data_IF_196374291087
#
_entry.id   IF_196374291087
#
_cell.length_a   1.000
_cell.length_b   1.000
_cell.length_c   1.000
_cell.angle_alpha   90.00
_cell.angle_beta   90.00
_cell.angle_gamma   90.00
#
_symmetry.space_group_name_H-M   'P 1'
#
loop_
_entity.id
_entity.type
_entity.pdbx_description
1 polymer ?
#
# COMPACT_ATOMS: atom_id res chain seq x y z
N UNK A 1 2.51 -21.78 9.86
CA UNK A 1 1.21 -21.03 9.35
C UNK A 1 1.17 -21.77 8.15
N UNK A 2 -0.03 -22.22 7.44
CA UNK A 2 0.02 -22.94 6.60
C UNK A 2 -0.64 -21.59 5.32
N UNK A 3 0.13 -21.41 4.53
CA UNK A 3 0.28 -20.27 3.37
C UNK A 3 -1.19 -20.59 2.70
N UNK A 4 -2.24 -21.53 3.01
CA UNK A 4 -3.56 -20.96 2.65
C UNK A 4 -4.27 -20.35 3.79
N UNK A 5 -4.19 -20.70 4.95
CA UNK A 5 -4.84 -20.50 6.34
C UNK A 5 -4.65 -18.85 6.25
N UNK A 6 -3.07 -18.60 5.95
CA UNK A 6 -2.76 -17.08 5.54
C UNK A 6 -3.78 -16.10 4.60
N UNK A 7 -3.76 -16.79 3.29
CA UNK A 7 -4.49 -15.97 2.10
C UNK A 7 -5.76 -16.30 2.77
N UNK A 8 -6.56 -16.97 3.23
CA UNK A 8 -8.17 -16.36 3.79
C UNK A 8 -8.07 -15.53 5.12
N UNK A 9 -7.24 -15.48 5.97
CA UNK A 9 -7.10 -14.34 7.03
C UNK A 9 -6.51 -13.17 6.36
N UNK A 10 -6.22 -12.88 5.51
CA UNK A 10 -6.09 -11.73 5.12
C UNK A 10 -7.01 -10.90 3.70
N UNK A 11 -7.75 -12.17 3.25
CA UNK A 11 -9.14 -12.03 3.22
C UNK A 11 -9.91 -11.71 3.98
N UNK A 12 -10.50 -12.80 4.83
CA UNK A 12 -11.21 -12.12 5.62
C UNK A 12 -10.81 -10.53 6.77
N UNK A 13 -9.69 -10.31 6.74
CA UNK A 13 -9.53 -9.58 8.12
C UNK A 13 -10.11 -7.98 6.78
N UNK A 14 -9.41 -8.15 5.16
CA UNK A 14 -9.86 -7.19 4.45
C UNK A 14 -10.80 -6.82 4.22
N UNK A 15 -11.89 -7.95 4.22
CA UNK A 15 -13.40 -7.49 3.91
C UNK A 15 -14.43 -7.25 5.42
N UNK A 16 -13.61 -7.50 6.36
CA UNK A 16 -14.13 -7.48 7.71
C UNK A 16 -13.72 -5.75 8.06
N UNK A 17 -12.54 -5.28 7.74
CA UNK A 17 -12.50 -3.79 7.38
C UNK A 17 -12.55 -3.07 6.15
N UNK A 18 -13.41 -3.35 5.72
CA UNK A 18 -14.42 -2.17 4.81
C UNK A 18 -15.64 -2.39 4.98
N UNK A 19 -16.32 -3.55 5.64
CA UNK A 19 -16.76 -3.38 6.47
C UNK A 19 -17.24 -2.50 7.22
N UNK A 20 -16.52 -2.75 8.53
CA UNK A 20 -15.98 -1.38 9.64
C UNK A 20 -15.61 -0.11 8.68
N UNK A 21 -15.38 0.16 7.57
CA UNK A 21 -14.96 1.29 7.27
C UNK A 21 -16.80 1.90 6.67
N UNK A 22 -17.03 1.06 5.70
CA UNK A 22 -18.66 1.88 5.49
C UNK A 22 -19.38 2.16 6.65
N UNK A 23 -19.51 1.08 7.50
CA UNK A 23 -20.09 1.36 8.92
C UNK A 23 -19.64 2.46 9.95
N UNK A 24 -18.79 2.61 9.72
CA UNK A 24 -17.69 4.36 10.32
C UNK A 24 -18.62 5.33 9.57
N UNK A 25 -18.60 5.32 8.43
CA UNK A 25 -18.91 6.43 7.41
C UNK A 25 -20.79 6.63 7.43
N UNK A 26 -20.95 5.67 7.50
CA UNK A 26 -22.64 5.35 7.89
C UNK A 26 -23.17 6.28 8.79
N UNK A 27 -22.38 5.43 10.35
CA UNK A 27 -22.99 5.75 11.32
C UNK A 27 -22.38 7.58 11.63
N UNK A 28 -21.35 8.26 10.91
CA UNK A 28 -21.59 9.44 10.98
C UNK A 28 -22.36 10.10 9.96
N UNK A 29 -22.40 10.25 8.77
CA UNK A 29 -23.41 10.20 8.18
C UNK A 29 -25.02 10.27 9.10
N UNK A 30 -25.13 9.40 9.76
CA UNK A 30 -26.51 9.20 9.95
C UNK A 30 -26.41 10.72 11.57
N UNK A 31 -25.21 10.30 12.46
CA UNK A 31 -25.14 11.36 13.43
C UNK A 31 -24.94 12.91 12.68
N UNK A 32 -24.80 13.01 11.60
CA UNK A 32 -25.02 14.49 10.99
C UNK A 32 -26.43 14.95 10.47
N UNK A 33 -26.73 13.81 9.76
CA UNK A 33 -28.41 13.80 9.03
C UNK A 33 -29.73 13.98 11.07
N UNK A 34 -29.10 13.28 11.68
CA UNK A 34 -29.81 13.69 13.26
C UNK A 34 -29.63 15.21 14.00
N UNK A 35 -27.94 15.74 13.97
CA UNK A 35 -27.66 17.13 14.42
C UNK A 35 -28.09 18.32 13.47
N UNK A 36 -28.08 17.60 12.01
CA UNK A 36 -28.22 19.58 11.03
C UNK A 36 -29.61 19.62 10.68
N UNK A 37 -30.22 17.84 10.00
CA UNK A 37 -31.63 18.15 9.38
C UNK A 37 -32.90 17.97 9.88
N UNK A 38 -32.21 17.15 11.89
CA UNK A 38 -33.35 17.05 12.16
C UNK A 38 -34.39 15.93 11.92
N UNK A 39 -33.55 14.74 11.26
CA UNK A 39 -33.94 13.08 10.95
C UNK A 39 -34.81 12.53 11.72
N UNK A 40 -34.53 12.67 12.89
CA UNK A 40 -35.51 11.90 14.51
C UNK A 40 -36.50 12.98 14.53
N UNK A 41 -36.19 14.11 14.56
CA UNK A 41 -37.27 15.57 15.04
C UNK A 41 -38.27 15.18 14.17
N UNK A 42 -40.05 15.02 15.05
CA UNK A 42 -41.26 14.85 14.60
C UNK A 42 -41.75 15.77 13.61
N UNK A 43 -40.82 17.34 13.64
CA UNK A 43 -41.53 18.51 12.76
C UNK A 43 -40.21 18.39 11.52
N UNK A 44 -39.40 17.29 11.83
CA UNK A 44 -38.23 17.56 10.65
C UNK A 44 -38.45 16.93 9.44
N UNK A 45 -38.47 17.92 8.65
CA UNK A 45 -38.74 16.80 6.76
C UNK A 45 -37.01 16.74 6.27
N UNK A 46 -36.45 15.99 7.27
CA UNK A 46 -34.95 15.59 6.86
C UNK A 46 -35.36 14.15 6.01
N UNK A 47 -35.31 14.01 4.41
CA UNK A 47 -34.32 12.57 4.31
C UNK A 47 -33.36 12.64 4.93
N UNK A 48 -32.76 11.40 5.05
CA UNK A 48 -31.26 10.99 4.98
C UNK A 48 -30.16 11.07 4.31
N UNK A 49 -30.18 12.30 3.71
CA UNK A 49 -29.64 12.56 2.68
C UNK A 49 -27.91 12.47 2.61
N UNK A 50 -27.42 12.83 4.33
CA UNK A 50 -25.79 12.79 4.42
C UNK A 50 -25.18 11.17 4.21
N UNK A 51 -26.38 10.70 4.87
CA UNK A 51 -26.12 8.88 5.26
C UNK A 51 -25.96 8.11 4.10
N UNK A 52 -27.06 8.73 3.24
CA UNK A 52 -27.20 8.35 1.40
C UNK A 52 -25.88 8.47 1.11
N UNK A 53 -25.89 9.34 1.14
CA UNK A 53 -24.24 10.09 0.13
C UNK A 53 -23.05 9.43 0.72
N UNK A 54 -22.88 9.20 2.16
CA UNK A 54 -21.44 8.38 2.52
C UNK A 54 -21.51 7.28 2.23
N UNK A 55 -23.03 6.32 2.27
CA UNK A 55 -22.86 4.87 1.96
C UNK A 55 -22.91 4.34 0.14
N UNK A 56 -23.02 5.90 -0.17
CA UNK A 56 -22.40 5.98 -1.52
C UNK A 56 -21.21 6.02 -2.05
N UNK A 57 -20.41 6.96 -1.14
CA UNK A 57 -19.01 7.57 -1.35
C UNK A 57 -18.45 6.26 -0.51
N UNK A 58 -18.62 5.74 0.50
CA UNK A 58 -17.63 4.92 1.23
C UNK A 58 -17.73 3.35 0.20
N UNK A 59 -18.90 3.23 -0.19
CA UNK A 59 -18.96 1.54 -0.68
C UNK A 59 -18.50 2.22 -2.54
N UNK A 60 -18.94 3.10 -2.83
CA UNK A 60 -18.11 3.54 -4.50
C UNK A 60 -16.49 3.21 -4.09
N UNK A 61 -15.42 3.54 -2.66
CA UNK A 61 -14.41 3.94 -2.40
C UNK A 61 -14.14 2.61 -2.14
N UNK A 62 -14.97 1.90 -1.57
CA UNK A 62 -15.01 0.11 -0.88
C UNK A 62 -14.79 -0.67 -2.46
N UNK A 63 -15.52 -0.66 -3.12
CA UNK A 63 -15.81 -1.13 -4.36
C UNK A 63 -14.19 -0.96 -5.34
N UNK A 64 -14.36 0.64 -5.50
CA UNK A 64 -13.34 0.70 -6.39
C UNK A 64 -11.84 0.25 -5.77
N UNK A 65 -11.76 0.41 -4.76
CA UNK A 65 -10.23 0.02 -3.74
C UNK A 65 -10.31 -1.62 -4.38
N UNK A 66 -10.82 -2.23 -4.48
CA UNK A 66 -11.71 -3.49 -4.64
C UNK A 66 -10.91 -4.10 -5.91
N UNK A 67 -12.05 -3.39 -6.96
CA UNK A 67 -11.81 -3.97 -8.08
C UNK A 67 -11.04 -2.72 -9.12
N UNK A 68 -10.42 -1.55 -8.83
CA UNK A 68 -9.76 -1.25 -9.44
C UNK A 68 -8.60 -0.70 -9.08
N UNK A 69 -7.82 -1.38 -8.09
CA UNK A 69 -7.25 -0.70 -7.12
C UNK A 69 -5.96 -0.66 -7.60
N UNK A 70 -5.72 -2.00 -7.93
CA UNK A 70 -4.09 -1.61 -8.74
C UNK A 70 -4.17 -0.83 -9.87
N UNK A 71 -5.04 -0.73 -10.70
CA UNK A 71 -4.76 0.33 -11.63
C UNK A 71 -4.79 2.05 -10.94
N UNK A 72 -5.45 2.20 -10.02
CA UNK A 72 -5.37 3.70 -9.59
C UNK A 72 -3.80 3.61 -8.64
N UNK A 73 -3.63 2.75 -8.16
CA UNK A 73 -2.14 2.86 -7.45
C UNK A 73 -1.11 3.07 -8.65
N UNK A 74 -1.06 2.06 -9.67
CA UNK A 74 -0.10 2.61 -10.86
C UNK A 74 -0.32 3.68 -11.37
N UNK A 75 -1.88 4.28 -11.64
CA UNK A 75 -2.04 5.44 -12.15
C UNK A 75 -1.31 6.52 -10.93
N UNK A 76 -1.29 6.58 -10.00
CA UNK A 76 -1.26 7.47 -9.21
C UNK A 76 0.47 7.65 -8.71
N UNK A 77 1.38 6.46 -9.28
CA UNK A 77 2.69 6.63 -9.60
C UNK A 77 3.11 7.03 -10.70
N UNK A 78 2.42 6.97 -11.90
CA UNK A 78 2.72 7.68 -13.40
C UNK A 78 3.32 6.24 -14.15
N UNK A 79 3.08 4.98 -13.45
CA UNK A 79 3.97 3.97 -13.74
C UNK A 79 3.38 3.74 -15.48
N UNK A 80 4.57 3.19 -15.77
CA UNK A 80 4.03 2.97 -17.57
C UNK A 80 3.89 1.54 -17.85
N UNK A 81 3.49 1.15 -18.54
CA UNK A 81 3.45 -0.36 -18.78
C UNK A 81 5.09 -0.81 -19.54
N UNK A 82 5.20 -1.95 -19.35
CA UNK A 82 6.62 -2.24 -20.07
C UNK A 82 6.51 -2.46 -21.67
N UNK A 83 7.82 -1.86 -21.76
CA UNK A 83 8.05 -2.01 -23.17
C UNK A 83 8.31 -2.97 -24.05
N UNK A 84 8.26 -3.97 -24.54
CA UNK A 84 8.71 -5.46 -25.18
C UNK A 84 10.20 -4.84 -25.76
N UNK A 85 10.08 -3.87 -26.54
CA UNK A 85 10.81 -3.71 -27.79
C UNK A 85 12.49 -2.84 -27.02
N UNK A 86 12.52 -2.51 -25.55
CA UNK A 86 14.05 -2.40 -24.99
C UNK A 86 14.43 -3.55 -24.50
N UNK A 87 15.64 -3.98 -24.40
CA UNK A 87 16.57 -5.03 -24.27
C UNK A 87 16.28 -4.90 -22.37
N UNK A 88 16.02 -4.34 -21.70
CA UNK A 88 16.49 -4.15 -20.21
C UNK A 88 14.81 -5.02 -19.82
N UNK A 89 14.05 -3.95 -20.21
CA UNK A 89 12.25 -4.65 -20.23
C UNK A 89 12.43 -6.21 -20.52
N UNK A 90 12.58 -6.73 -21.47
CA UNK A 90 12.73 -8.33 -22.02
C UNK A 90 12.93 -8.74 -20.75
N UNK A 91 14.58 -8.38 -20.57
CA UNK A 91 14.97 -9.50 -19.25
C UNK A 91 14.00 -9.22 -18.19
N UNK A 92 13.72 -7.97 -17.60
CA UNK A 92 12.68 -7.87 -16.53
C UNK A 92 11.48 -9.20 -16.71
N UNK A 93 11.00 -8.94 -17.96
CA UNK A 93 9.73 -10.04 -18.22
C UNK A 93 10.21 -11.63 -17.92
N UNK A 94 11.61 -11.46 -18.44
CA UNK A 94 11.86 -13.06 -18.43
C UNK A 94 11.35 -13.13 -16.45
N UNK A 95 12.85 -12.12 -15.99
CA UNK A 95 12.65 -12.84 -14.66
C UNK A 95 11.73 -12.94 -13.86
N UNK A 96 10.56 -12.10 -14.13
CA UNK A 96 9.01 -12.31 -13.38
C UNK A 96 8.40 -13.06 -14.39
N UNK A 97 8.40 -13.68 -15.23
CA UNK A 97 7.93 -14.97 -15.71
C UNK A 97 8.47 -15.92 -15.09
N UNK A 98 9.57 -16.03 -14.97
CA UNK A 98 10.86 -17.23 -14.14
C UNK A 98 10.18 -17.19 -12.26
N UNK A 99 9.88 -16.19 -12.02
CA UNK A 99 9.26 -16.34 -10.88
C UNK A 99 7.89 -16.27 -10.57
N UNK A 100 7.19 -16.58 -11.37
CA UNK A 100 5.83 -16.37 -11.57
C UNK A 100 5.72 -18.02 -11.39
N UNK A 101 6.57 -18.54 -12.32
CA UNK A 101 6.26 -20.50 -12.67
C UNK A 101 6.87 -20.90 -11.34
N UNK A 102 7.97 -19.99 -10.79
CA UNK A 102 8.37 -20.87 -9.45
C UNK A 102 7.55 -20.52 -8.45
N UNK A 103 6.78 -19.74 -8.01
CA UNK A 103 5.61 -19.40 -7.31
C UNK A 103 4.41 -20.03 -7.54
N UNK A 104 4.07 -20.99 -9.04
CA UNK A 104 2.96 -21.63 -9.17
C UNK A 104 1.37 -20.72 -9.74
N UNK A 105 2.03 -19.32 -9.45
CA UNK A 105 1.08 -18.24 -10.24
C UNK A 105 1.19 -17.73 -11.43
N UNK A 106 0.14 -16.92 -12.05
CA UNK A 106 -0.07 -16.27 -13.50
C UNK A 106 1.02 -15.38 -13.29
N UNK A 107 1.45 -14.68 -14.70
CA UNK A 107 2.58 -13.67 -14.54
C UNK A 107 1.38 -12.85 -14.53
N UNK A 108 1.84 -11.44 -13.09
CA UNK A 108 1.59 -10.36 -13.19
C UNK A 108 2.11 -9.47 -13.99
N UNK A 109 1.20 -8.26 -14.46
CA UNK A 109 1.32 -7.40 -15.34
C UNK A 109 2.84 -6.20 -14.57
N UNK A 110 3.06 -6.14 -15.88
CA UNK A 110 4.98 -5.49 -15.28
C UNK A 110 4.97 -4.17 -15.71
N UNK A 111 4.66 -2.90 -14.97
CA UNK A 111 4.89 -1.74 -15.21
C UNK A 111 6.70 -1.26 -14.91
N UNK A 112 6.86 -0.16 -15.35
CA UNK A 112 8.06 0.76 -15.03
C UNK A 112 7.82 2.20 -14.44
N UNK A 113 8.66 2.72 -13.57
CA UNK A 113 8.15 3.73 -12.67
C UNK A 113 9.95 4.44 -13.23
N UNK A 114 9.33 5.85 -13.38
CA UNK A 114 10.10 6.70 -14.44
C UNK A 114 10.90 7.34 -13.13
N UNK A 115 11.96 6.71 -12.03
CA UNK A 115 12.43 7.31 -11.05
C UNK A 115 13.92 6.65 -10.90
N UNK A 116 14.68 7.57 -10.42
CA UNK A 116 15.87 6.94 -10.45
C UNK A 116 16.40 6.19 -9.25
N UNK A 117 15.53 6.60 -8.05
CA UNK A 117 15.66 5.74 -7.10
C UNK A 117 15.36 4.35 -6.89
N UNK A 118 16.34 3.53 -6.77
CA UNK A 118 15.67 1.73 -6.72
C UNK A 118 14.80 1.38 -5.94
N UNK A 119 13.88 0.91 -6.42
CA UNK A 119 12.53 0.12 -5.63
C UNK A 119 11.51 -0.74 -6.55
N UNK A 120 11.19 -1.27 -5.55
CA UNK A 120 9.60 -2.01 -6.80
C UNK A 120 8.54 -2.55 -5.62
N UNK A 121 7.75 -2.37 -6.11
CA UNK A 121 6.20 -3.00 -5.45
C UNK A 121 5.79 -3.95 -6.16
N UNK A 122 4.25 -4.31 -5.40
CA UNK A 122 3.04 -4.98 -5.90
C UNK A 122 2.00 -5.07 -5.29
N UNK A 123 0.96 -4.66 -6.57
CA UNK A 123 -0.32 -4.27 -6.11
C UNK A 123 -1.12 -5.60 -6.47
N UNK A 124 -2.38 -5.50 -6.34
CA UNK A 124 -3.58 -6.62 -6.69
C UNK A 124 -4.44 -7.31 -5.76
N UNK A 125 -5.84 -7.46 -5.81
CA UNK A 125 -6.73 -8.23 -4.92
C UNK A 125 -6.09 -9.39 -5.26
N UNK A 126 -5.98 -10.34 -6.05
CA UNK A 126 -5.92 -11.43 -6.32
C UNK A 126 -4.43 -12.25 -7.20
N UNK A 127 -4.15 -13.28 -7.12
CA UNK A 127 -3.14 -13.22 -8.67
C UNK A 127 -3.15 -12.88 -9.86
N UNK A 128 -4.42 -13.20 -10.29
CA UNK A 128 -4.71 -13.42 -11.64
C UNK A 128 -5.24 -11.44 -11.87
N UNK A 129 -5.31 -10.86 -10.68
CA UNK A 129 -5.55 -9.42 -11.20
C UNK A 129 -3.83 -8.80 -10.40
N UNK A 130 -2.92 -9.04 -10.37
CA UNK A 130 -1.65 -8.54 -9.77
C UNK A 130 -1.34 -7.98 -10.75
N UNK A 131 -0.35 -6.96 -10.24
CA UNK A 131 0.91 -5.77 -11.22
C UNK A 131 2.00 -5.68 -10.32
N UNK A 132 3.18 -5.73 -11.12
CA UNK A 132 4.62 -5.58 -9.96
C UNK A 132 4.83 -4.41 -10.83
N UNK A 133 5.32 -3.22 -10.13
CA UNK A 133 6.60 -2.28 -10.72
C UNK A 133 7.28 -2.33 -9.84
N UNK A 134 8.75 -1.81 -11.09
CA UNK A 134 10.02 -1.54 -11.10
C UNK A 134 10.56 -0.33 -11.07
N UNK A 135 11.38 0.35 -10.66
CA UNK A 135 11.75 2.02 -10.60
C UNK A 135 13.02 1.57 -12.09
N UNK A 136 13.45 2.28 -12.64
CA UNK A 136 14.69 2.26 -13.92
C UNK A 136 15.42 2.41 -12.71
N UNK A 137 15.60 2.87 -11.95
CA UNK A 137 17.20 3.42 -10.78
C UNK A 137 17.51 1.80 -10.69
N UNK A 138 16.06 0.68 -9.95
CA UNK A 138 16.50 -0.52 -9.82
C UNK A 138 16.53 -1.56 -10.85
N UNK A 139 16.17 -1.47 -12.07
CA UNK A 139 16.77 -1.88 -12.77
C UNK A 139 18.16 -1.28 -13.74
N UNK A 140 18.78 -0.66 -13.67
CA UNK A 140 19.95 0.18 -14.07
C UNK A 140 20.77 -0.58 -12.90
N UNK A 141 20.76 -0.58 -11.72
CA UNK A 141 21.58 -1.01 -10.62
C UNK A 141 21.54 -2.27 -10.29
N UNK A 142 20.65 -3.11 -9.89
CA UNK A 142 20.60 -4.33 -9.81
C UNK A 142 20.80 -5.09 -11.23
N UNK A 143 21.86 -6.51 -10.54
CA UNK A 143 21.68 -7.52 -11.22
C UNK A 143 20.74 -8.52 -11.59
N UNK A 144 21.00 -9.24 -12.54
CA UNK A 144 19.83 -9.99 -12.45
C UNK A 144 19.76 -11.25 -11.63
N UNK A 145 20.11 -11.45 -10.76
CA UNK A 145 20.54 -12.23 -9.67
C UNK A 145 19.22 -11.38 -8.40
N UNK A 146 20.01 -10.14 -8.10
CA UNK A 146 19.34 -9.33 -6.97
C UNK A 146 17.79 -8.82 -7.57
N UNK A 147 17.78 -8.89 -9.02
CA UNK A 147 16.60 -8.45 -9.44
C UNK A 147 15.58 -9.80 -9.24
N UNK A 148 15.74 -10.56 -9.94
CA UNK A 148 15.33 -11.99 -9.12
C UNK A 148 15.18 -12.28 -7.81
N UNK A 149 15.35 -11.70 -7.17
CA UNK A 149 15.42 -12.18 -5.38
C UNK A 149 14.19 -10.54 -4.90
N UNK A 150 14.45 -9.31 -5.69
CA UNK A 150 13.14 -8.66 -5.28
C UNK A 150 12.15 -8.81 -5.90
N UNK A 151 12.09 -9.36 -7.44
CA UNK A 151 10.51 -9.92 -7.87
C UNK A 151 9.86 -11.46 -7.18
N UNK A 152 11.35 -11.98 -6.70
CA UNK A 152 10.43 -13.32 -5.55
C UNK A 152 9.74 -12.81 -4.58
N UNK A 153 10.52 -11.97 -4.03
CA UNK A 153 9.89 -11.04 -2.61
C UNK A 153 8.46 -10.65 -3.11
N UNK A 154 8.43 -9.71 -3.99
CA UNK A 154 7.10 -9.06 -4.46
C UNK A 154 6.15 -10.31 -5.03
N UNK A 155 6.77 -11.42 -5.62
CA UNK A 155 5.59 -12.83 -5.99
C UNK A 155 5.52 -13.10 -4.79
N UNK A 156 6.19 -13.38 -3.63
CA UNK A 156 5.52 -13.65 -2.51
C UNK A 156 4.87 -13.36 -1.66
N UNK A 157 4.58 -11.68 -1.87
CA UNK A 157 3.20 -10.64 -1.47
C UNK A 157 2.06 -10.92 -2.00
N UNK A 158 2.16 -11.52 -3.30
CA UNK A 158 1.08 -11.84 -4.30
C UNK A 158 0.04 -13.36 -3.83
N UNK A 159 1.51 -14.37 -3.50
CA UNK A 159 1.24 -15.64 -3.13
C UNK A 159 0.04 -16.16 -2.15
N UNK A 160 0.81 -14.95 -0.73
CA UNK A 160 0.23 -14.24 0.46
C UNK A 160 -1.24 -13.66 0.23
N UNK A 161 -1.54 -13.11 -1.01
CA UNK A 161 -2.51 -12.10 -0.43
C UNK A 161 -2.40 -10.97 0.19
N UNK A 162 -1.04 -10.69 0.32
CA UNK A 162 -0.61 -9.47 1.24
C UNK A 162 -0.81 -8.11 0.21
N UNK A 163 -0.76 -8.46 -0.90
CA UNK A 163 -1.06 -7.35 -1.89
C UNK A 163 -2.51 -6.66 -1.91
N UNK A 164 -3.41 -7.23 -1.38
CA UNK A 164 -4.73 -7.34 -1.45
C UNK A 164 -5.10 -6.27 -0.16
N UNK A 165 -4.35 -6.26 0.95
CA UNK A 165 -4.53 -5.26 1.92
C UNK A 165 -4.05 -4.48 1.85
N UNK A 166 -2.62 -4.57 1.01
CA UNK A 166 -1.99 -3.23 0.88
C UNK A 166 -2.40 -2.35 -0.11
N UNK A 167 -3.09 -3.01 -1.52
CA UNK A 167 -3.96 -2.14 -2.46
C UNK A 167 -4.55 -1.52 -1.93
N UNK A 168 -5.97 -2.09 -0.89
CA UNK A 168 -6.64 -1.63 -0.68
C UNK A 168 -6.80 -0.66 0.34
N UNK A 169 -5.76 -0.45 1.33
CA UNK A 169 -5.30 0.68 2.20
C UNK A 169 -4.77 1.88 1.21
N UNK A 170 -3.94 1.28 0.59
CA UNK A 170 -3.19 2.58 -0.27
C UNK A 170 -3.97 3.78 -1.07
N UNK A 171 -5.42 2.40 -1.54
CA UNK A 171 -6.21 3.55 -2.27
C UNK A 171 -7.52 4.61 -1.30
N UNK A 172 -7.51 3.81 0.08
CA UNK A 172 -8.20 4.23 0.94
C UNK A 172 -7.21 5.40 2.23
N UNK A 173 -6.10 5.70 1.77
CA UNK A 173 -5.23 6.95 2.38
C UNK A 173 -4.96 7.71 1.18
N UNK A 174 -5.06 7.11 -0.21
CA UNK A 174 -4.87 8.15 -1.44
C UNK A 174 -6.61 8.89 -1.63
N UNK A 175 -7.29 8.25 -1.57
CA UNK A 175 -8.66 8.56 -1.65
C UNK A 175 -8.77 10.12 0.08
N UNK A 176 -8.72 9.33 0.61
CA UNK A 176 -8.70 10.37 2.12
C UNK A 176 -8.14 12.01 1.79
N UNK A 177 -6.75 11.73 1.38
CA UNK A 177 -5.78 12.82 1.64
C UNK A 177 -6.72 13.62 0.02
N UNK A 178 -6.88 13.00 -1.05
CA UNK A 178 -7.42 13.99 -1.47
C UNK A 178 -8.88 14.46 -1.51
N UNK A 179 -9.79 13.81 -0.46
CA UNK A 179 -10.68 14.74 0.32
C UNK A 179 -10.41 15.77 0.54
N UNK A 180 -9.44 15.58 1.68
CA UNK A 180 -8.55 16.52 2.95
C UNK A 180 -8.07 17.65 2.07
N UNK A 181 -7.57 17.57 0.80
CA UNK A 181 -7.00 18.44 -0.34
C UNK A 181 -8.58 19.15 -0.59
N UNK A 182 -8.88 18.43 -1.17
CA UNK A 182 -10.58 19.04 -1.74
C UNK A 182 -11.54 20.38 -0.58
N UNK A 183 -11.73 18.98 0.48
CA UNK A 183 -11.97 20.32 1.69
C UNK A 183 -11.37 21.64 2.37
N UNK A 184 -9.76 21.29 1.53
CA UNK A 184 -9.03 22.41 2.32
C UNK A 184 -9.23 23.30 1.16
N UNK A 185 -9.70 22.84 -0.21
CA UNK A 185 -9.79 24.18 -1.15
C UNK A 185 -10.68 24.88 -1.33
N UNK A 186 -11.95 23.90 -0.94
CA UNK A 186 -13.36 24.79 -1.04
C UNK A 186 -13.32 25.62 0.32
N UNK A 187 -12.66 25.30 1.18
CA UNK A 187 -12.29 26.60 2.33
C UNK A 187 -11.70 27.58 2.14
N UNK A 188 -10.93 27.63 1.03
CA UNK A 188 -9.61 28.61 1.08
C UNK A 188 -10.25 29.69 -0.45
N UNK A 189 -11.07 28.73 -1.23
CA UNK A 189 -11.58 29.56 -2.43
C UNK A 189 -12.74 30.17 -1.92
N UNK A 190 -13.69 29.92 -1.01
CA UNK A 190 -14.84 30.37 -0.99
C UNK A 190 -15.09 31.32 0.13
N UNK A 191 -13.97 32.30 0.03
CA UNK A 191 -13.07 33.31 1.00
C UNK A 191 -14.38 34.65 1.38
N UNK A 192 -15.93 34.27 0.97
CA UNK A 192 -17.04 35.78 1.49
C UNK A 192 -18.05 35.27 2.06
N UNK A 193 -17.69 34.06 3.19
CA UNK A 193 -18.84 33.54 3.65
C UNK A 193 -18.66 32.71 5.11
N UNK A 194 -18.36 33.30 6.05
CA UNK A 194 -17.66 33.21 7.19
C UNK A 194 -19.01 32.25 8.52
N UNK A 195 -19.72 31.89 7.86
CA UNK A 195 -21.12 30.69 8.20
C UNK A 195 -20.94 29.53 7.46
N UNK A 196 -20.43 29.40 6.43
CA UNK A 196 -19.69 28.36 5.63
C UNK A 196 -18.87 26.85 5.64
N UNK A 197 -17.60 28.15 6.50
CA UNK A 197 -16.18 27.86 7.12
C UNK A 197 -16.31 27.06 8.29
N UNK A 198 -17.56 27.15 9.16
CA UNK A 198 -17.72 26.59 10.05
C UNK A 198 -18.68 25.10 10.24
N UNK A 199 -19.40 25.24 8.92
CA UNK A 199 -20.34 23.87 8.35
C UNK A 199 -18.81 23.06 8.08
N UNK A 200 -17.69 23.47 7.31
CA UNK A 200 -16.99 22.11 6.96
C UNK A 200 -16.19 22.00 7.87
N UNK A 201 -15.85 22.86 8.99
CA UNK A 201 -15.03 22.49 10.52
C UNK A 201 -15.76 21.36 11.08
N UNK A 202 -17.15 21.50 11.16
CA UNK A 202 -17.99 20.33 11.69
C UNK A 202 -18.30 18.83 11.37
N UNK A 203 -18.29 19.18 9.76
CA UNK A 203 -18.26 18.21 9.00
C UNK A 203 -16.89 17.01 8.58
N UNK A 204 -15.75 17.98 8.96
CA UNK A 204 -14.55 17.15 8.98
C UNK A 204 -14.04 16.68 9.18
N UNK A 205 -13.93 17.50 10.74
CA UNK A 205 -13.18 17.22 12.02
C UNK A 205 -13.66 15.77 12.31
N UNK A 206 -14.96 15.37 12.62
CA UNK A 206 -15.63 14.53 13.23
C UNK A 206 -15.19 13.04 12.07
N UNK A 207 -15.55 13.45 10.57
CA UNK A 207 -14.61 12.38 9.99
C UNK A 207 -13.23 12.11 9.92
N UNK A 208 -12.05 13.19 10.15
CA UNK A 208 -10.79 12.36 10.51
C UNK A 208 -10.50 12.18 11.80
N UNK A 209 -11.37 12.13 12.90
CA UNK A 209 -11.68 11.74 14.59
C UNK A 209 -11.49 10.19 14.34
N UNK A 210 -12.82 9.55 13.27
CA UNK A 210 -13.28 8.02 13.25
C UNK A 210 -12.10 7.57 12.25
N UNK A 211 -12.07 8.55 11.54
CA UNK A 211 -11.20 7.42 10.20
C UNK A 211 -9.87 7.33 10.54
N UNK A 212 -9.34 8.21 10.94
CA UNK A 212 -7.69 8.10 11.09
C UNK A 212 -7.32 6.77 11.77
N UNK A 213 -8.26 6.68 13.52
CA UNK A 213 -7.58 5.00 14.06
C UNK A 213 -8.27 4.59 13.23
N UNK A 214 -8.94 4.49 12.57
CA UNK A 214 -9.43 3.02 11.48
C UNK A 214 -8.47 2.48 10.49
N UNK A 215 -8.24 3.70 9.50
CA UNK A 215 -7.29 3.79 8.78
C UNK A 215 -5.71 3.58 9.23
N UNK A 216 -5.43 3.41 10.78
CA UNK A 216 -3.74 3.62 11.21
C UNK A 216 -3.87 1.74 11.27
N UNK A 217 -4.96 1.10 11.99
CA UNK A 217 -5.30 0.03 12.53
C UNK A 217 -4.95 -0.74 10.72
N UNK A 218 -5.38 0.01 9.74
CA UNK A 218 -5.59 -1.21 8.60
C UNK A 218 -4.04 -0.70 8.13
N UNK A 219 -3.77 0.27 8.23
CA UNK A 219 -1.90 0.24 7.81
C UNK A 219 -0.97 -0.63 8.68
N UNK A 220 -1.25 -0.34 10.23
CA UNK A 220 -0.57 -1.60 11.14
C UNK A 220 -1.10 -3.08 10.54
N UNK A 221 -1.95 -3.57 9.74
CA UNK A 221 -1.94 -4.58 9.28
C UNK A 221 -1.08 -5.17 7.70
N UNK A 222 -1.43 -3.54 7.18
CA UNK A 222 -0.18 -3.29 5.82
C UNK A 222 1.21 -3.72 5.87
N UNK A 223 1.35 -3.40 6.36
CA UNK A 223 2.68 -3.35 7.14
C UNK A 223 3.03 -4.24 8.66
N UNK A 224 3.22 -5.74 7.92
CA UNK A 224 3.64 -6.52 9.28
C UNK A 224 5.17 -7.14 9.10
N UNK A 225 6.24 -6.73 10.01
CA UNK A 225 7.58 -7.08 10.01
C UNK A 225 7.15 -8.60 9.64
N UNK A 226 6.33 -9.48 10.03
CA UNK A 226 6.74 -10.67 9.96
C UNK A 226 6.37 -11.16 8.65
N UNK A 227 5.47 -9.98 7.69
CA UNK A 227 4.96 -10.69 7.00
C UNK A 227 6.18 -10.07 5.84
N UNK A 228 6.96 -9.46 5.79
CA UNK A 228 8.36 -9.44 5.40
C UNK A 228 9.13 -10.09 5.38
N UNK A 229 9.28 -10.95 6.97
CA UNK A 229 10.55 -11.96 6.97
C UNK A 229 10.42 -13.17 5.70
N UNK A 230 9.04 -13.99 5.89
CA UNK A 230 8.04 -14.74 5.47
C UNK A 230 8.37 -14.42 4.00
N UNK A 231 8.06 -12.97 3.30
CA UNK A 231 8.39 -12.67 1.93
C UNK A 231 9.80 -13.15 1.33
N UNK A 232 10.76 -12.34 2.68
CA UNK A 232 11.98 -12.78 2.28
C UNK A 232 12.51 -14.27 2.37
N UNK A 233 11.74 -15.06 3.10
CA UNK A 233 12.08 -16.60 3.27
C UNK A 233 11.77 -17.41 2.20
N UNK A 234 10.39 -16.63 1.76
CA UNK A 234 9.35 -17.36 0.37
C UNK A 234 10.59 -16.70 -1.23
N UNK A 235 11.18 -15.52 -0.84
CA UNK A 235 12.08 -14.62 -1.92
C UNK A 235 13.11 -15.84 -2.00
N UNK A 236 13.64 -16.36 -1.10
CA UNK A 236 15.04 -17.44 -0.79
C UNK A 236 14.57 -18.60 -1.40
N UNK A 237 13.53 -19.29 -1.02
CA UNK A 237 13.18 -20.37 -1.26
C UNK A 237 12.70 -20.49 -3.19
N UNK A 238 12.22 -19.66 -3.58
CA UNK A 238 11.56 -19.62 -4.95
C UNK A 238 13.22 -19.15 -5.61
N UNK A 239 13.91 -18.21 -5.29
CA UNK A 239 15.39 -18.11 -6.36
C UNK A 239 16.16 -19.30 -5.76
N UNK A 240 16.63 -19.87 -4.79
CA UNK A 240 17.61 -20.75 -3.97
C UNK A 240 18.51 -20.06 -3.65
N UNK A 241 18.63 -19.00 -3.61
CA UNK A 241 19.75 -17.59 -3.75
C UNK A 241 19.56 -16.27 -2.51
N UNK A 242 19.49 -16.70 -1.56
CA UNK A 242 19.19 -15.49 -0.36
C UNK A 242 20.10 -14.30 -0.59
N UNK A 243 21.35 -14.65 -0.90
CA UNK A 243 21.89 -13.81 -1.18
C UNK A 243 22.21 -12.75 -2.19
N UNK A 244 21.18 -12.98 -3.49
CA UNK A 244 20.76 -12.12 -4.29
C UNK A 244 19.98 -11.23 -3.55
N UNK A 245 18.85 -11.71 -3.00
CA UNK A 245 17.74 -10.48 -2.30
C UNK A 245 18.53 -9.50 -1.21
N UNK A 246 19.85 -10.21 -0.46
CA UNK A 246 20.31 -9.66 0.51
C UNK A 246 21.08 -8.14 -0.01
N UNK A 247 21.44 -8.61 -1.26
CA UNK A 247 22.90 -8.19 -2.06
C UNK A 247 21.72 -6.82 -2.48
N UNK A 248 21.06 -6.85 -3.13
CA UNK A 248 19.87 -6.03 -3.93
C UNK A 248 19.20 -4.83 -2.40
N UNK A 249 18.91 -5.88 -1.14
CA UNK A 249 18.36 -4.67 -0.14
C UNK A 249 19.30 -3.90 -0.10
N UNK A 250 20.65 -4.66 -0.09
CA UNK A 250 22.18 -3.20 0.19
C UNK A 250 22.06 -2.64 -0.77
N UNK A 251 21.54 -2.33 -1.80
CA UNK A 251 22.03 -1.47 -2.54
C UNK A 251 21.16 -0.99 -2.88
N UNK A 252 19.39 -0.97 -2.67
CA UNK A 252 18.26 0.05 -2.10
C UNK A 252 18.82 0.59 -1.03
N UNK A 253 19.36 0.03 -0.25
CA UNK A 253 19.26 1.16 1.65
C UNK A 253 20.20 2.22 1.38
N UNK A 254 21.76 1.57 0.82
CA UNK A 254 22.27 2.04 0.41
C UNK A 254 22.22 3.72 -0.25
N UNK A 255 20.85 3.90 -0.80
CA UNK A 255 21.08 5.11 -2.10
C UNK A 255 19.88 5.90 -0.92
N UNK A 256 20.25 7.23 -0.48
CA UNK A 256 19.42 8.08 0.25
C UNK A 256 18.91 9.25 -0.08
N UNK A 257 18.54 8.95 -1.93
CA UNK A 257 17.36 9.76 -2.41
C UNK A 257 15.77 9.42 -2.34
N UNK A 258 15.08 10.11 -1.82
CA UNK A 258 13.50 9.68 -1.69
C UNK A 258 13.34 9.27 -3.47
N UNK A 259 11.90 8.48 -3.29
CA UNK A 259 11.19 8.26 -4.78
C UNK A 259 10.51 9.75 -4.65
N UNK A 260 10.30 10.36 -5.76
CA UNK A 260 9.61 11.29 -6.49
C UNK A 260 8.11 10.90 -6.33
N UNK A 261 7.79 9.49 -7.34
CA UNK A 261 6.90 8.51 -7.31
C UNK A 261 5.79 8.65 -6.75
N UNK A 262 6.47 8.17 -5.12
CA UNK A 262 5.81 7.68 -3.83
C UNK A 262 5.35 8.79 -3.09
N UNK A 263 3.98 8.44 -2.90
CA UNK A 263 3.56 9.24 -1.63
C UNK A 263 3.29 9.00 -0.39
N UNK A 264 2.82 9.32 0.50
CA UNK A 264 2.13 8.93 1.94
C UNK A 264 1.61 7.78 2.28
N UNK A 265 0.66 7.87 1.23
CA UNK A 265 -0.32 6.59 0.69
C UNK A 265 0.37 5.55 0.14
N UNK A 266 1.20 5.23 -0.91
CA UNK A 266 1.63 4.66 -1.58
C UNK A 266 2.89 3.78 -0.78
N UNK A 267 3.91 4.54 0.19
CA UNK A 267 5.07 4.13 0.76
C UNK A 267 4.65 2.42 0.94
N UNK A 268 4.13 2.38 2.05
CA UNK A 268 3.86 0.87 2.38
C UNK A 268 4.07 -0.31 1.49
N UNK A 269 3.82 0.11 0.14
CA UNK A 269 3.67 -0.73 -0.90
C UNK A 269 5.05 -1.19 -1.48
N UNK A 270 6.09 -0.51 -1.13
CA UNK A 270 7.24 -0.38 -1.94
C UNK A 270 8.59 -1.19 -0.85
N UNK A 271 9.20 -2.40 -1.47
CA UNK A 271 10.26 -3.20 -0.59
C UNK A 271 10.83 -2.48 0.11
N UNK A 272 11.06 -1.10 -0.16
CA UNK A 272 12.00 -0.61 1.19
C UNK A 272 11.35 1.24 0.94
N UNK A 273 11.58 1.83 2.30
CA UNK A 273 11.08 2.76 2.76
C UNK A 273 11.09 3.97 1.54
N UNK A 274 10.65 4.31 0.55
CA UNK A 274 10.64 4.82 -0.65
C UNK A 274 10.24 6.94 0.02
N UNK A 275 10.04 7.05 1.16
CA UNK A 275 10.35 8.61 1.41
C UNK A 275 11.20 8.91 2.24
N UNK A 276 12.13 7.96 3.04
CA UNK A 276 13.28 7.80 3.40
C UNK A 276 13.65 8.59 4.62
N UNK A 277 12.05 8.25 5.83
CA UNK A 277 12.00 8.78 7.07
C UNK A 277 13.23 7.83 7.84
N UNK A 278 14.58 8.49 7.58
CA UNK A 278 15.59 8.56 8.41
C UNK A 278 15.00 8.94 9.22
N UNK A 279 14.07 8.39 10.53
CA UNK A 279 13.80 8.47 11.72
C UNK A 279 15.64 8.40 12.29
N UNK A 280 16.17 9.34 12.47
CA UNK A 280 17.74 9.40 12.07
C UNK A 280 18.23 8.36 13.33
N UNK A 281 19.28 8.07 13.79
CA UNK A 281 20.24 7.38 14.50
C UNK A 281 20.73 7.82 15.99
N UNK A 282 19.99 8.35 16.19
CA UNK A 282 19.38 8.90 17.95
C UNK A 282 18.96 8.40 18.34
N UNK A 283 17.42 7.74 18.00
CA UNK A 283 16.35 7.32 18.97
C UNK A 283 16.07 5.86 18.98
N UNK A 284 17.47 5.38 19.03
CA UNK A 284 17.47 3.84 18.44
C UNK A 284 16.51 2.86 19.19
N UNK A 285 15.48 2.73 19.10
CA UNK A 285 14.69 1.42 19.72
C UNK A 285 12.93 2.18 19.93
N UNK A 286 12.81 3.22 20.18
CA UNK A 286 11.01 4.48 20.05
C UNK A 286 10.83 4.48 18.38
N UNK A 287 12.26 4.74 17.58
CA UNK A 287 11.82 4.87 15.96
C UNK A 287 11.75 3.82 15.13
N UNK A 288 12.07 2.65 15.70
CA UNK A 288 11.97 1.22 15.23
C UNK A 288 10.51 0.94 15.35
N UNK A 289 9.18 1.73 16.41
CA UNK A 289 8.06 1.70 16.51
C UNK A 289 7.21 2.01 15.56
N UNK A 290 8.11 3.25 15.10
CA UNK A 290 6.94 3.99 14.30
C UNK A 290 7.68 4.23 12.69
N UNK A 291 8.70 3.03 12.34
CA UNK A 291 8.94 2.81 10.74
C UNK A 291 8.39 1.37 10.41
N UNK A 292 7.86 2.10 9.14
CA UNK A 292 6.91 1.61 8.50
C UNK A 292 7.12 -0.01 7.75
N UNK A 293 8.64 -0.04 7.85
CA UNK A 293 9.36 -0.99 7.09
C UNK A 293 10.05 -1.71 8.82
N UNK A 294 10.71 -3.07 8.56
CA UNK A 294 11.68 -3.90 9.62
C UNK A 294 12.85 -2.99 9.18
N UNK A 295 13.83 -2.93 9.98
CA UNK A 295 15.20 -1.99 9.75
C UNK A 295 15.60 -3.15 8.53
N UNK A 296 16.46 -2.90 7.36
CA UNK A 296 17.10 -3.49 5.83
C UNK A 296 17.94 -3.97 6.89
N UNK A 297 18.88 -3.43 7.30
CA UNK A 297 19.94 -4.45 8.23
C UNK A 297 19.61 -5.48 8.96
N UNK A 298 18.50 -5.79 9.37
CA UNK A 298 18.20 -7.12 10.03
C UNK A 298 17.38 -8.02 9.21
N UNK A 299 17.07 -7.78 7.75
CA UNK A 299 16.56 -8.54 6.98
C UNK A 299 17.63 -9.41 6.31
N UNK A 300 18.75 -8.29 5.79
CA UNK A 300 19.80 -8.77 5.23
C UNK A 300 20.54 -9.56 6.05
N UNK A 301 20.85 -9.44 7.01
CA UNK A 301 21.43 -10.58 8.81
C UNK A 301 20.68 -11.84 8.01
N UNK A 302 19.23 -12.06 8.35
CA UNK A 302 18.22 -12.78 8.02
C UNK A 302 18.60 -13.68 6.95
N UNK A 303 19.15 -12.86 5.77
CA UNK A 303 19.40 -13.95 4.30
C UNK A 303 20.38 -13.89 4.44
N UNK A 304 21.64 -13.67 4.75
CA UNK A 304 22.62 -13.80 4.52
C UNK A 304 22.71 -15.02 5.78
N UNK A 305 22.49 -15.31 7.12
CA UNK A 305 22.36 -17.00 7.92
C UNK A 305 21.76 -17.52 7.08
N UNK A 306 20.55 -17.46 6.69
CA UNK A 306 19.86 -18.63 5.32
C UNK A 306 20.59 -19.14 4.24
N UNK A 307 21.58 -18.21 3.73
CA UNK A 307 22.54 -18.94 3.00
C UNK A 307 23.70 -19.28 3.54
N UNK A 308 23.97 -19.60 4.39
CA UNK A 308 25.02 -20.20 5.23
C UNK A 308 24.34 -21.24 6.24
N UNK A 309 23.49 -21.27 6.41
CA UNK A 309 22.16 -22.55 7.15
C UNK A 309 22.55 -22.16 8.52
N UNK A 310 22.94 -21.12 8.76
CA UNK A 310 23.02 -20.98 10.15
C UNK A 310 21.99 -20.33 10.86
N UNK A 311 21.34 -20.53 12.22
CA UNK A 311 20.12 -20.27 13.13
C UNK A 311 19.69 -18.70 13.27
N UNK A 312 19.29 -18.12 13.03
CA UNK A 312 18.81 -16.94 13.61
C UNK A 312 17.89 -16.11 14.76
#
# INVERSE_FOLDING_TARGET
MDLYARQVQNRRRTFAFLAVFILAFLSLGFALDVTTYGFLDPHGEGLPFVSFIALVASGGLALTSYFAGARLVMASLLADPLDPNLAEHRQLRNIVAEMALAAGLPQPAIYVLLDPAPNALSVGRDPQHAAIAVTEGAMERLDREEMQGVIAHEMAHIANRDTLVMTVVGVLLGGLVMLADWGRRMFYVGGERRRRGGILLIVLLPIALVIAPLLSRLLAMAISRQREYLADATAAELTRNPLGLARALEKIGAIATPLRAATRGTAHLFISDPLQRSIGSRDGRLADLLATHPPLARRIAILRALAHGTAV
#
